data_IF_507083173178
#
_entry.id   IF_507083173178
#
_cell.length_a   1.000
_cell.length_b   1.000
_cell.length_c   1.000
_cell.angle_alpha   90.00
_cell.angle_beta   90.00
_cell.angle_gamma   90.00
#
_symmetry.space_group_name_H-M   'P 1'
#
loop_
_entity.id
_entity.type
_entity.pdbx_description
1 polymer ?
#
# COMPACT_ATOMS: atom_id res chain seq x y z
N UNK A 1 -1.75 1.31 3.32
CA UNK A 1 -0.34 -0.17 2.87
C UNK A 1 -0.38 -0.41 1.79
N UNK A 2 -1.49 -0.98 0.85
CA UNK A 2 -1.63 -1.58 -0.06
C UNK A 2 -0.78 -1.44 -1.33
N UNK A 3 -0.76 0.06 -1.41
CA UNK A 3 0.09 0.43 -2.56
C UNK A 3 1.57 -0.15 -2.47
N UNK A 4 2.41 -0.44 -1.45
CA UNK A 4 3.57 -0.75 -1.32
C UNK A 4 3.30 -2.69 -1.14
N UNK A 5 2.93 -3.03 -2.18
CA UNK A 5 2.53 -4.62 -2.40
C UNK A 5 2.46 -4.46 -4.02
N UNK A 6 3.82 -4.74 -4.50
CA UNK A 6 4.36 -4.60 -6.01
C UNK A 6 3.98 -6.02 -6.38
N UNK A 7 3.06 -6.87 -5.88
CA UNK A 7 2.96 -8.01 -6.89
C UNK A 7 1.34 -8.64 -6.20
N UNK A 8 0.46 -7.43 -5.08
CA UNK A 8 -1.05 -7.36 -5.29
C UNK A 8 -0.94 -8.68 -3.71
N UNK A 9 -2.03 -8.47 -3.65
CA UNK A 9 -2.24 -9.70 -2.42
C UNK A 9 -3.61 -10.52 -2.76
N UNK A 10 -3.80 -11.00 -1.47
CA UNK A 10 -5.01 -12.50 -1.74
C UNK A 10 -5.25 -12.34 -0.30
N UNK A 11 -6.28 -12.07 0.26
CA UNK A 11 -7.20 -12.35 1.22
C UNK A 11 -8.60 -13.03 1.72
N UNK A 12 -8.24 -14.20 2.17
CA UNK A 12 -9.64 -15.00 1.85
C UNK A 12 -10.09 -14.78 3.83
N UNK A 13 -11.43 -14.57 3.84
CA UNK A 13 -11.86 -14.15 5.36
C UNK A 13 -12.78 -15.49 5.60
N UNK A 14 -12.43 -16.40 4.90
CA UNK A 14 -12.97 -17.68 5.11
C UNK A 14 -12.08 -18.77 5.17
N UNK A 15 -10.93 -18.79 5.18
CA UNK A 15 -9.83 -19.79 5.70
C UNK A 15 -9.07 -19.43 6.98
N UNK A 16 -9.21 -20.22 8.11
CA UNK A 16 -8.08 -20.39 8.89
C UNK A 16 -7.08 -19.96 9.54
N UNK A 17 -6.42 -19.55 8.12
CA UNK A 17 -5.07 -18.47 8.17
C UNK A 17 -5.34 -17.15 8.25
N UNK A 18 -6.66 -16.89 7.90
CA UNK A 18 -6.76 -15.19 7.22
C UNK A 18 -5.15 -14.52 8.37
N UNK A 19 -5.98 -14.55 9.52
CA UNK A 19 -5.24 -13.71 10.38
C UNK A 19 -3.53 -13.78 10.54
N UNK A 20 -2.91 -14.79 10.12
CA UNK A 20 -1.42 -15.06 9.48
C UNK A 20 -1.20 -14.02 8.28
N UNK A 21 -2.34 -14.27 7.20
CA UNK A 21 -2.46 -13.82 5.76
C UNK A 21 -1.93 -12.67 6.23
N UNK A 22 -3.01 -11.83 6.89
CA UNK A 22 -3.31 -10.40 6.72
C UNK A 22 -2.12 -10.29 7.68
N UNK A 23 -1.38 -10.51 8.13
CA UNK A 23 0.02 -10.01 9.55
C UNK A 23 0.95 -10.17 8.33
N UNK A 24 1.23 -11.04 7.50
CA UNK A 24 2.48 -11.36 6.70
C UNK A 24 1.93 -10.64 5.36
N UNK A 25 1.19 -9.61 4.64
CA UNK A 25 0.60 -8.84 3.91
C UNK A 25 0.68 -7.37 4.63
N UNK A 26 1.08 -7.25 5.97
CA UNK A 26 1.09 -5.81 6.67
C UNK A 26 2.46 -5.91 7.02
N UNK A 27 2.98 -7.23 6.83
CA UNK A 27 4.90 -7.05 7.47
C UNK A 27 5.47 -6.81 6.11
N UNK A 28 4.81 -7.14 4.91
CA UNK A 28 5.39 -7.22 3.83
C UNK A 28 5.53 -5.72 3.04
N UNK A 29 4.17 -5.08 3.40
CA UNK A 29 4.10 -3.93 2.56
C UNK A 29 4.72 -2.82 3.91
N UNK A 30 4.92 -2.92 5.13
CA UNK A 30 5.69 -2.23 5.93
C UNK A 30 7.15 -2.51 5.00
N UNK A 31 8.06 -3.36 5.29
CA UNK A 31 9.01 -3.60 4.66
C UNK A 31 9.65 -2.76 3.23
N UNK A 32 8.83 -3.08 2.39
CA UNK A 32 8.42 -2.20 1.25
C UNK A 32 8.18 -0.56 1.12
N UNK A 33 7.42 -0.34 2.41
CA UNK A 33 7.29 1.14 2.42
C UNK A 33 8.82 1.46 2.83
N UNK A 34 9.78 0.75 4.10
CA UNK A 34 10.61 1.09 4.35
C UNK A 34 11.57 1.49 2.92
N UNK A 35 11.61 0.34 2.31
CA UNK A 35 12.55 0.51 1.34
C UNK A 35 12.71 1.74 0.10
N UNK A 36 11.16 2.11 0.33
CA UNK A 36 10.69 3.29 -0.39
C UNK A 36 11.65 4.32 0.27
N UNK A 37 11.18 4.66 1.19
CA UNK A 37 11.95 5.57 2.37
C UNK A 37 13.48 5.89 2.16
N UNK A 38 13.76 4.72 2.20
CA UNK A 38 15.71 4.83 2.05
C UNK A 38 15.70 4.85 0.02
N UNK A 39 15.14 4.66 -0.70
CA UNK A 39 15.43 4.98 -2.08
C UNK A 39 15.40 6.71 -2.08
N UNK A 40 14.51 7.52 -1.29
CA UNK A 40 14.11 8.24 -1.68
C UNK A 40 14.69 9.56 -0.71
N UNK A 41 15.72 9.09 0.12
CA UNK A 41 16.74 9.52 0.70
C UNK A 41 16.00 10.01 2.19
N UNK A 42 15.23 9.67 2.53
CA UNK A 42 14.34 10.12 3.75
C UNK A 42 14.23 8.89 4.83
N UNK A 43 15.56 9.21 6.04
CA UNK A 43 15.78 8.79 7.23
C UNK A 43 14.17 8.49 7.96
N UNK A 44 13.62 7.66 8.41
CA UNK A 44 12.52 7.82 9.01
C UNK A 44 12.98 8.28 10.72
N UNK A 45 11.70 8.99 10.99
CA UNK A 45 12.16 9.92 12.07
C UNK A 45 10.34 9.57 13.02
N UNK A 46 10.05 8.05 13.67
CA UNK A 46 9.15 7.43 14.26
C UNK A 46 7.57 7.99 13.18
N UNK A 47 6.54 7.32 13.62
CA UNK A 47 5.37 6.74 13.39
C UNK A 47 4.55 8.20 12.81
N UNK A 48 4.59 9.68 13.78
CA UNK A 48 4.08 10.75 12.98
C UNK A 48 4.60 11.54 11.91
N UNK A 49 5.86 10.63 11.72
CA UNK A 49 6.71 11.56 10.69
C UNK A 49 6.23 11.01 9.47
N UNK A 50 5.99 9.44 9.44
CA UNK A 50 5.71 8.70 8.24
C UNK A 50 4.59 9.05 7.48
N UNK A 51 3.30 9.27 8.36
CA UNK A 51 2.34 10.22 7.36
C UNK A 51 2.43 11.23 6.54
N UNK A 52 2.82 12.26 7.36
CA UNK A 52 3.56 13.36 7.09
C UNK A 52 4.26 13.37 5.73
N UNK A 53 5.17 12.44 5.50
CA UNK A 53 6.10 12.12 4.43
C UNK A 53 6.07 11.62 3.19
N UNK A 54 4.29 10.56 3.49
CA UNK A 54 3.59 10.10 2.48
C UNK A 54 2.92 10.86 2.10
N UNK A 55 2.46 11.69 2.65
CA UNK A 55 1.26 13.51 2.57
C UNK A 55 2.29 14.21 1.28
N UNK A 56 3.50 14.39 1.69
CA UNK A 56 4.44 15.72 0.65
C UNK A 56 4.78 14.49 -0.51
N UNK A 57 4.97 13.05 -0.41
CA UNK A 57 5.10 12.41 -1.75
C UNK A 57 4.15 12.27 -2.85
N UNK A 58 3.02 12.08 -1.95
CA UNK A 58 1.77 12.28 -2.73
C UNK A 58 1.48 13.61 -3.58
N UNK A 59 1.91 14.72 -2.44
CA UNK A 59 2.00 16.35 -3.13
C UNK A 59 2.99 16.16 -4.95
N UNK A 60 4.03 16.19 -4.18
CA UNK A 60 5.29 15.80 -4.91
C UNK A 60 5.01 15.04 -5.87
N UNK A 61 3.98 13.81 -6.47
CA UNK A 61 3.59 12.89 -7.20
C UNK A 61 4.82 11.90 -7.45
N UNK A 62 5.38 11.61 -6.21
CA UNK A 62 6.56 11.11 -6.29
C UNK A 62 5.75 9.36 -5.99
N UNK A 63 4.35 9.50 -5.64
CA UNK A 63 3.69 8.01 -5.46
C UNK A 63 3.13 8.11 -6.70
N UNK A 64 2.89 8.35 -7.56
CA UNK A 64 2.10 8.09 -8.90
C UNK A 64 2.30 6.82 -9.24
N UNK A 65 3.20 6.66 -9.77
CA UNK A 65 3.40 5.30 -10.31
C UNK A 65 3.20 4.31 -9.19
N UNK A 66 3.21 4.38 -8.45
CA UNK A 66 2.68 3.09 -7.42
C UNK A 66 1.12 3.13 -7.21
N UNK A 67 0.64 4.84 -7.72
CA UNK A 67 -0.85 4.75 -7.73
C UNK A 67 -1.48 3.78 -8.94
N UNK A 68 -1.11 4.35 -10.02
CA UNK A 68 -1.28 3.54 -11.54
C UNK A 68 -1.07 2.10 -11.43
N UNK A 69 0.11 1.77 -10.90
CA UNK A 69 0.52 0.58 -11.20
C UNK A 69 -0.76 -0.27 -10.30
N UNK A 70 -1.09 0.28 -8.52
CA UNK A 70 -2.12 -0.09 -7.83
C UNK A 70 -3.27 -0.23 -8.56
N UNK A 71 -3.87 1.01 -9.57
CA UNK A 71 -5.00 1.53 -10.04
C UNK A 71 -5.48 -0.13 -11.18
N UNK A 72 -4.05 -0.31 -11.43
CA UNK A 72 -3.87 -1.80 -12.47
C UNK A 72 -4.25 -2.78 -12.45
N UNK A 73 -3.76 -3.36 -11.03
CA UNK A 73 -3.77 -4.75 -10.44
C UNK A 73 -5.72 -4.11 -9.91
N UNK A 74 -5.95 -3.59 -9.45
CA UNK A 74 -7.47 -3.55 -9.03
C UNK A 74 -8.28 -3.95 -10.21
N UNK A 75 -8.15 -3.43 -11.22
CA UNK A 75 -8.60 -3.20 -12.99
C UNK A 75 -8.57 -4.84 -13.65
N UNK A 76 -7.49 -5.16 -13.24
CA UNK A 76 -7.06 -6.68 -13.60
C UNK A 76 -7.38 -7.99 -12.32
N UNK A 77 -8.19 -7.80 -11.77
CA UNK A 77 -8.14 -9.01 -10.82
C UNK A 77 -7.84 -9.48 -9.74
N UNK A 78 -5.91 -8.60 -9.88
CA UNK A 78 -4.94 -9.30 -9.40
C UNK A 78 -5.02 -9.07 -8.00
N UNK A 79 -6.62 -8.49 -7.05
CA UNK A 79 -6.01 -8.42 -5.71
C UNK A 79 -7.30 -8.74 -5.29
N UNK A 80 -7.28 -9.42 -4.13
CA UNK A 80 -8.32 -10.01 -3.76
C UNK A 80 -8.50 -9.93 -2.18
N UNK A 81 -8.88 -8.44 -2.03
CA UNK A 81 -8.71 -7.47 -0.95
C UNK A 81 -10.63 -7.70 -0.42
N UNK A 82 -10.57 -8.48 0.86
CA UNK A 82 -12.31 -8.19 0.99
C UNK A 82 -12.99 -7.24 1.82
N UNK A 83 -12.28 -5.90 1.34
CA UNK A 83 -12.56 -4.63 1.78
C UNK A 83 -13.50 -4.02 0.21
N UNK A 84 -14.51 -2.78 0.80
CA UNK A 84 -15.08 -2.98 -0.72
C UNK A 84 -14.79 -2.03 -1.47
N UNK A 85 -15.02 -2.33 -3.02
CA UNK A 85 -14.82 -1.45 -3.85
C UNK A 85 -14.95 0.21 -3.70
N UNK A 86 -15.50 0.55 -2.93
CA UNK A 86 -15.34 1.56 -2.51
C UNK A 86 -14.70 2.35 -1.82
N UNK A 87 -14.17 1.77 -1.06
CA UNK A 87 -13.10 1.85 -0.37
C UNK A 87 -11.53 1.53 -1.22
N UNK A 88 -11.63 1.46 -2.01
CA UNK A 88 -10.38 0.26 -2.69
C UNK A 88 -9.83 1.92 -3.45
N UNK A 89 -10.36 2.97 -4.39
CA UNK A 89 -10.04 3.83 -4.49
C UNK A 89 -9.99 4.98 -4.03
N UNK A 90 -8.83 5.32 -2.84
CA UNK A 90 -9.40 6.76 -2.37
C UNK A 90 -8.03 7.99 -2.50
N UNK A 91 -7.15 7.48 -4.14
CA UNK A 91 -6.53 8.73 -3.84
C UNK A 91 -6.72 9.79 -5.21
N UNK A 92 -7.82 10.36 -4.68
CA UNK A 92 -8.75 11.52 -5.75
C UNK A 92 -7.50 12.66 -5.50
N UNK A 93 -6.69 13.20 -6.35
CA UNK A 93 -6.35 14.85 -6.56
C UNK A 93 -7.15 15.68 -5.91
N UNK A 94 -7.69 16.68 -5.12
CA UNK A 94 -8.07 17.54 -4.97
C UNK A 94 -7.89 18.59 -5.31
#
# INVERSE_FOLDING_TARGET
MKLFLPNGFHLDPSTATYCDQVLRVGQEAEANLLKFFQEHGTKRKGRSSVLKQLRKYYHEGKLNGLIEAYRARVATEGIVDPATRETQDMFTRK
#
